data_IF_121865195263
#
_entry.id   IF_121865195263
#
_cell.length_a   1.000
_cell.length_b   1.000
_cell.length_c   1.000
_cell.angle_alpha   90.00
_cell.angle_beta   90.00
_cell.angle_gamma   90.00
#
_symmetry.space_group_name_H-M   'P 1'
#
loop_
_entity.id
_entity.type
_entity.pdbx_description
1 polymer ?
#
# COMPACT_ATOMS: atom_id res chain seq x y z
N UNK A 1 -19.31 -22.33 -16.88
CA UNK A 1 -17.73 -22.05 -17.71
C UNK A 1 -16.96 -22.83 -16.46
N UNK A 2 -16.02 -23.25 -16.89
CA UNK A 2 -14.79 -24.11 -15.85
C UNK A 2 -13.26 -23.45 -15.68
N UNK A 3 -13.17 -23.55 -14.55
CA UNK A 3 -12.00 -22.73 -13.67
C UNK A 3 -10.83 -24.03 -13.96
N UNK A 4 -9.92 -22.96 -14.19
CA UNK A 4 -8.58 -24.14 -14.83
C UNK A 4 -7.63 -22.87 -13.93
N UNK A 5 -6.27 -23.95 -13.14
CA UNK A 5 -5.27 -23.57 -12.30
C UNK A 5 -4.16 -23.31 -13.35
N UNK A 6 -3.46 -22.49 -13.71
CA UNK A 6 -2.31 -21.81 -14.36
C UNK A 6 -0.94 -21.85 -13.59
N UNK A 7 -0.08 -22.47 -12.98
CA UNK A 7 1.31 -22.43 -12.18
C UNK A 7 2.15 -21.92 -13.70
N UNK A 8 2.40 -20.77 -13.70
CA UNK A 8 4.03 -19.80 -14.02
C UNK A 8 4.85 -19.66 -13.09
N UNK A 9 6.20 -19.90 -12.78
CA UNK A 9 6.94 -19.80 -11.85
C UNK A 9 8.49 -19.14 -12.78
N UNK A 10 8.78 -19.31 -13.62
CA UNK A 10 9.73 -19.04 -14.13
C UNK A 10 10.02 -17.22 -14.10
N UNK A 11 10.85 -16.92 -13.97
CA UNK A 11 10.95 -15.18 -13.60
C UNK A 11 10.21 -14.57 -12.99
N UNK A 12 9.20 -15.27 -11.93
CA UNK A 12 8.00 -14.70 -11.04
C UNK A 12 9.09 -14.52 -9.52
N UNK A 13 8.38 -13.26 -8.69
CA UNK A 13 9.14 -13.00 -7.46
C UNK A 13 8.52 -14.26 -6.47
N UNK A 14 9.34 -14.87 -6.11
CA UNK A 14 9.46 -15.53 -5.06
C UNK A 14 8.69 -14.90 -3.37
N UNK A 15 8.03 -14.18 -3.20
CA UNK A 15 7.24 -14.01 -2.16
C UNK A 15 5.89 -13.89 -1.91
N UNK A 16 5.49 -13.54 -0.20
CA UNK A 16 4.51 -13.27 0.31
C UNK A 16 4.13 -12.26 0.62
N UNK A 17 2.59 -11.39 1.09
CA UNK A 17 2.39 -10.10 1.30
C UNK A 17 2.78 -9.07 0.17
N UNK A 18 3.19 -9.33 -0.83
CA UNK A 18 2.63 -8.28 -2.21
C UNK A 18 1.57 -7.76 -2.64
N UNK A 19 1.62 -6.78 -3.25
CA UNK A 19 0.50 -6.01 -3.72
C UNK A 19 0.48 -6.65 -4.84
N UNK A 20 -0.64 -6.97 -5.69
CA UNK A 20 -0.88 -7.34 -7.37
C UNK A 20 -1.74 -6.28 -7.73
N UNK A 21 -2.32 -5.48 -8.86
CA UNK A 21 -3.43 -4.83 -9.69
C UNK A 21 -2.83 -5.67 -11.40
N UNK A 22 -4.52 -5.90 -11.87
CA UNK A 22 -4.87 -5.71 -13.37
C UNK A 22 -4.52 -4.50 -13.76
N UNK A 23 -3.94 -4.36 -15.51
CA UNK A 23 -4.03 -3.23 -16.07
C UNK A 23 -4.24 -3.85 -17.37
N UNK A 24 -5.26 -3.15 -18.07
CA UNK A 24 -5.31 -3.10 -19.66
C UNK A 24 -5.73 -4.30 -19.94
N UNK A 25 -6.01 -5.09 -19.14
CA UNK A 25 -6.54 -6.71 -19.68
C UNK A 25 -5.52 -7.71 -20.29
N UNK A 26 -4.23 -7.10 -19.69
CA UNK A 26 -3.11 -7.74 -20.25
C UNK A 26 -1.80 -7.77 -19.38
N UNK A 27 -2.03 -6.77 -18.53
CA UNK A 27 -0.55 -7.25 -17.07
C UNK A 27 -1.20 -7.31 -16.03
N UNK A 28 -0.11 -7.79 -15.18
CA UNK A 28 -0.20 -8.14 -13.66
C UNK A 28 0.93 -7.35 -13.28
N UNK A 29 0.68 -6.44 -12.36
CA UNK A 29 1.95 -5.42 -11.84
C UNK A 29 1.70 -6.21 -10.65
N UNK A 30 2.99 -6.59 -10.28
CA UNK A 30 3.28 -6.93 -8.47
C UNK A 30 4.34 -6.16 -8.10
N UNK A 31 4.19 -5.72 -6.59
CA UNK A 31 4.69 -4.29 -5.91
C UNK A 31 5.42 -5.00 -4.55
N UNK A 32 6.45 -5.02 -4.10
CA UNK A 32 6.82 -5.35 -2.83
C UNK A 32 6.91 -6.62 -2.59
N UNK A 33 6.40 -6.98 -1.33
CA UNK A 33 6.29 -7.87 -0.39
C UNK A 33 7.65 -9.12 0.03
N UNK A 34 7.65 -10.37 0.87
CA UNK A 34 8.49 -10.55 1.57
C UNK A 34 9.23 -12.00 1.12
N UNK A 35 10.32 -11.85 0.93
CA UNK A 35 10.79 -12.69 0.69
C UNK A 35 12.21 -13.84 1.21
N UNK A 36 12.10 -14.69 2.01
CA UNK A 36 13.03 -15.14 2.61
C UNK A 36 15.17 -15.57 2.34
N UNK A 37 15.18 -15.00 2.85
CA UNK A 37 16.87 -14.40 2.54
C UNK A 37 16.81 -13.05 1.44
N UNK A 38 15.63 -11.86 1.13
CA UNK A 38 16.14 -11.22 0.95
C UNK A 38 17.01 -10.18 2.73
N UNK A 39 17.70 -8.98 2.33
CA UNK A 39 17.87 -8.41 3.23
C UNK A 39 17.28 -7.25 3.54
N UNK A 40 15.88 -7.32 4.71
CA UNK A 40 15.19 -6.02 4.79
C UNK A 40 15.71 -5.24 5.83
N UNK A 41 16.98 -4.82 6.05
CA UNK A 41 17.28 -3.95 6.70
C UNK A 41 18.37 -3.08 6.02
N UNK A 42 18.82 -3.80 5.11
CA UNK A 42 19.44 -3.03 4.06
C UNK A 42 18.15 -1.55 3.06
N UNK A 43 18.57 -0.78 2.82
CA UNK A 43 17.75 0.30 2.23
C UNK A 43 17.96 -0.07 0.91
N UNK A 44 16.59 -0.82 0.53
CA UNK A 44 16.43 -1.03 -0.76
C UNK A 44 14.91 -0.48 -1.58
N UNK A 45 15.05 0.08 -2.49
CA UNK A 45 13.52 0.29 -2.75
C UNK A 45 12.32 -0.67 -3.28
N UNK A 46 11.22 -0.54 -3.69
CA UNK A 46 9.76 -1.24 -3.38
C UNK A 46 10.51 -1.61 -4.70
N UNK A 47 10.34 -2.83 -5.29
CA UNK A 47 10.49 -3.25 -6.90
C UNK A 47 9.18 -3.40 -7.68
N UNK A 48 9.20 -3.83 -8.73
CA UNK A 48 8.31 -4.16 -9.26
C UNK A 48 8.61 -5.59 -10.47
N UNK A 49 7.53 -5.73 -10.43
CA UNK A 49 7.73 -7.34 -11.68
C UNK A 49 6.31 -7.27 -12.33
N UNK A 50 6.50 -7.44 -13.28
CA UNK A 50 5.32 -7.55 -14.92
C UNK A 50 4.94 -8.51 -15.27
N UNK A 51 4.09 -9.39 -15.15
CA UNK A 51 3.62 -10.64 -15.77
C UNK A 51 2.60 -9.70 -17.26
N UNK A 52 2.97 -10.77 -17.95
CA UNK A 52 2.40 -10.34 -19.57
C UNK A 52 1.80 -12.00 -19.82
N UNK A 53 0.05 -11.43 -19.51
CA UNK A 53 -0.37 -12.86 -19.73
C UNK A 53 -0.23 -13.22 -21.58
N UNK A 54 -0.46 -12.22 -22.27
CA UNK A 54 -0.25 -13.12 -23.67
C UNK A 54 1.29 -13.68 -23.43
N UNK A 55 2.23 -13.24 -23.27
CA UNK A 55 3.42 -14.45 -23.20
C UNK A 55 3.57 -14.74 -22.44
N UNK A 56 2.93 -15.17 -21.07
CA UNK A 56 3.41 -15.89 -19.54
C UNK A 56 4.48 -15.86 -19.02
N UNK A 57 5.36 -14.38 -19.19
CA UNK A 57 6.45 -14.00 -19.04
C UNK A 57 6.75 -12.80 -17.98
N UNK A 58 7.67 -13.56 -16.96
CA UNK A 58 7.63 -12.24 -15.73
C UNK A 58 8.63 -10.93 -16.12
N UNK A 59 8.83 -9.93 -15.90
CA UNK A 59 9.69 -9.24 -16.13
C UNK A 59 10.31 -8.14 -14.69
N UNK A 60 11.57 -8.31 -14.16
CA UNK A 60 11.88 -7.20 -13.28
C UNK A 60 11.51 -6.17 -14.50
N UNK A 61 10.92 -4.63 -13.24
CA UNK A 61 11.52 -3.66 -13.91
C UNK A 61 12.84 -3.22 -13.30
N UNK A 62 13.40 -2.12 -13.78
CA UNK A 62 14.89 -1.62 -12.86
C UNK A 62 14.31 -0.35 -12.08
N UNK A 63 14.68 -0.86 -10.86
CA UNK A 63 14.59 0.02 -10.00
C UNK A 63 15.18 1.79 -10.38
N UNK A 64 14.87 2.91 -9.74
CA UNK A 64 15.42 4.01 -10.37
C UNK A 64 16.75 4.54 -9.25
N UNK A 65 17.80 4.78 -10.29
CA UNK A 65 19.20 4.87 -9.56
C UNK A 65 19.12 6.02 -8.71
N UNK A 66 20.13 6.40 -7.54
CA UNK A 66 19.96 7.88 -6.87
C UNK A 66 20.04 9.22 -7.96
N UNK A 67 20.18 9.11 -9.03
CA UNK A 67 20.42 10.24 -9.73
C UNK A 67 19.07 10.67 -10.88
N UNK A 68 17.83 9.49 -10.51
CA UNK A 68 16.86 10.01 -11.45
C UNK A 68 16.07 10.62 -10.44
N UNK A 69 14.62 11.70 -10.86
CA UNK A 69 14.48 12.50 -10.57
C UNK A 69 13.43 12.40 -9.74
N UNK A 70 12.99 10.36 -9.79
CA UNK A 70 11.57 9.90 -9.31
C UNK A 70 12.00 9.41 -7.87
N UNK A 71 13.42 9.17 -7.78
CA UNK A 71 13.88 8.51 -6.38
C UNK A 71 13.43 8.51 -5.12
N UNK A 72 13.41 9.75 -4.88
CA UNK A 72 12.59 9.95 -4.05
C UNK A 72 11.35 9.83 -3.51
N UNK A 73 10.80 9.36 -4.94
CA UNK A 73 9.04 9.08 -4.81
C UNK A 73 8.98 7.73 -4.75
N UNK A 74 9.91 7.11 -5.12
CA UNK A 74 9.99 5.40 -5.14
C UNK A 74 9.50 4.94 -3.24
N UNK A 75 8.72 4.20 -2.72
CA UNK A 75 8.75 3.70 -1.75
C UNK A 75 9.55 3.23 -1.32
N UNK A 76 10.04 2.72 0.21
CA UNK A 76 11.18 1.91 0.55
C UNK A 76 10.62 0.12 0.71
N UNK A 77 11.17 -0.55 0.41
CA UNK A 77 10.64 -2.03 -0.19
C UNK A 77 10.04 -2.71 1.40
N UNK A 78 8.77 -3.13 1.52
CA UNK A 78 8.22 -3.33 2.24
C UNK A 78 6.77 -4.66 2.01
N UNK A 79 6.10 -5.13 2.84
CA UNK A 79 5.23 -6.18 3.01
C UNK A 79 4.08 -5.70 3.68
N UNK A 80 3.00 -6.23 3.24
CA UNK A 80 1.47 -6.06 3.79
C UNK A 80 0.88 -4.60 3.37
N UNK A 81 1.29 -4.20 2.22
CA UNK A 81 0.70 -2.79 1.66
C UNK A 81 -0.45 -3.61 0.98
N UNK A 82 -1.32 -2.43 0.37
CA UNK A 82 -2.14 -2.72 -0.36
C UNK A 82 -1.65 -1.59 -1.79
N UNK A 83 -2.85 -2.26 -2.83
CA UNK A 83 -2.62 -1.49 -4.10
C UNK A 83 -4.02 -1.39 -5.03
N UNK A 84 -4.25 -0.19 -5.35
CA UNK A 84 -5.65 -0.45 -6.40
C UNK A 84 -5.21 0.69 -7.69
N UNK A 85 -5.95 0.23 -8.38
CA UNK A 85 -5.55 0.56 -10.07
C UNK A 85 -6.70 1.87 -9.90
N UNK A 86 -6.41 2.91 -10.77
CA UNK A 86 -7.37 3.93 -11.16
C UNK A 86 -7.27 4.39 -12.36
N UNK A 87 -7.47 4.49 -13.16
CA UNK A 87 -7.31 4.93 -14.86
C UNK A 87 -5.72 4.72 -15.28
N UNK A 88 -5.46 3.22 -15.06
CA UNK A 88 -4.28 2.95 -15.30
C UNK A 88 -2.85 3.15 -14.49
N UNK A 89 -3.49 4.16 -13.41
CA UNK A 89 -2.26 3.97 -12.12
C UNK A 89 -2.59 3.29 -10.88
N UNK A 90 -1.78 3.03 -10.58
CA UNK A 90 -0.76 2.02 -9.73
C UNK A 90 -1.44 2.86 -7.83
N UNK A 91 -2.45 2.76 -6.71
CA UNK A 91 -2.36 3.69 -5.74
C UNK A 91 -1.34 2.57 -4.75
N UNK A 92 -0.75 2.96 -3.91
CA UNK A 92 -0.08 2.48 -3.23
C UNK A 92 -0.22 3.17 -1.65
N UNK A 93 -0.47 1.70 -0.91
CA UNK A 93 -0.60 2.87 0.37
C UNK A 93 -0.25 1.22 1.45
N UNK A 94 0.48 2.07 2.56
CA UNK A 94 0.55 1.17 3.88
C UNK A 94 1.64 0.20 3.51
N UNK A 95 1.84 -1.11 4.55
CA UNK A 95 2.73 -1.95 4.46
C UNK A 95 4.10 -1.53 5.41
N UNK A 96 4.85 -2.20 5.90
CA UNK A 96 6.00 -2.55 7.15
C UNK A 96 7.02 -2.65 6.39
N UNK A 97 8.30 -2.47 7.17
CA UNK A 97 9.43 -3.40 7.01
C UNK A 97 10.17 -3.06 8.83
N UNK A 98 10.83 -4.20 8.63
CA UNK A 98 11.60 -3.99 10.42
C UNK A 98 12.93 -2.38 10.72
N UNK A 99 13.01 -2.11 9.23
CA UNK A 99 14.09 -1.06 9.53
C UNK A 99 12.94 0.32 9.80
N UNK A 100 12.20 0.78 8.65
CA UNK A 100 11.50 1.76 8.41
C UNK A 100 10.03 1.70 9.86
N UNK A 101 9.70 0.73 9.73
CA UNK A 101 8.10 0.60 10.61
C UNK A 101 7.35 0.61 9.59
N UNK A 102 5.71 0.63 10.10
CA UNK A 102 4.87 1.06 9.00
C UNK A 102 4.32 2.37 8.28
N UNK A 103 4.51 2.39 7.32
CA UNK A 103 3.44 3.50 6.23
C UNK A 103 2.51 3.70 6.53
N UNK A 104 2.16 5.83 5.90
CA UNK A 104 1.07 6.56 6.01
C UNK A 104 1.03 7.15 4.49
N UNK A 105 2.41 6.94 3.88
CA UNK A 105 2.11 8.14 2.78
C UNK A 105 1.67 7.27 1.33
N UNK A 106 0.66 7.80 1.07
CA UNK A 106 0.60 7.51 -0.80
C UNK A 106 1.50 7.48 -1.73
N UNK A 107 1.49 6.80 -2.36
CA UNK A 107 2.65 6.60 -3.55
C UNK A 107 1.83 6.21 -4.55
N UNK A 108 1.87 6.38 -5.96
CA UNK A 108 1.33 6.09 -6.96
C UNK A 108 2.72 5.80 -7.87
N UNK A 109 2.24 4.64 -8.64
CA UNK A 109 3.04 4.04 -10.27
C UNK A 109 2.28 4.61 -11.54
N UNK A 110 2.93 4.84 -12.26
CA UNK A 110 2.15 5.14 -13.89
C UNK A 110 2.21 4.39 -14.54
N UNK A 111 1.72 3.19 -14.76
CA UNK A 111 1.99 2.23 -15.46
C UNK A 111 2.20 2.83 -16.85
N UNK A 112 1.50 3.66 -17.42
CA UNK A 112 1.87 4.25 -19.33
C UNK A 112 3.62 4.26 -18.96
N UNK A 113 3.75 5.30 -17.88
CA UNK A 113 5.33 5.86 -18.48
C UNK A 113 6.08 5.18 -17.03
N UNK A 114 5.51 4.47 -16.48
CA UNK A 114 6.25 3.56 -15.83
C UNK A 114 7.47 4.24 -14.66
N UNK A 115 6.59 5.05 -14.11
CA UNK A 115 7.18 6.70 -13.08
C UNK A 115 5.94 6.54 -11.83
N UNK A 116 7.36 6.51 -10.71
CA UNK A 116 6.97 6.30 -9.36
C UNK A 116 6.21 8.57 -9.10
N UNK A 117 5.41 8.29 -8.55
CA UNK A 117 5.14 9.73 -8.01
C UNK A 117 4.78 9.49 -6.42
N UNK A 118 4.48 11.03 -5.28
CA UNK A 118 4.05 11.20 -3.95
C UNK A 118 2.67 12.12 -4.50
N UNK A 119 1.77 11.99 -4.91
CA UNK A 119 0.52 12.52 -4.87
C UNK A 119 0.64 13.29 -4.26
N UNK A 120 -0.51 14.85 -3.86
CA UNK A 120 -0.36 15.97 -2.90
C UNK A 120 -1.70 15.05 -2.56
N UNK A 121 -2.62 14.86 -0.70
CA UNK A 121 -3.40 14.65 -0.53
C UNK A 121 -3.59 15.36 0.86
N UNK A 122 -4.71 15.70 1.17
CA UNK A 122 -5.55 16.65 1.78
C UNK A 122 -6.18 16.10 2.86
N UNK A 123 -6.59 16.72 4.33
CA UNK A 123 -7.57 15.90 5.15
C UNK A 123 -6.54 15.29 6.22
N UNK A 124 -7.05 14.46 6.93
CA UNK A 124 -6.67 13.54 7.39
C UNK A 124 -6.26 11.96 7.24
N UNK A 125 -5.11 11.83 6.92
CA UNK A 125 -4.40 10.62 6.27
C UNK A 125 -4.60 8.97 7.25
N UNK A 126 -5.33 7.99 7.05
CA UNK A 126 -5.09 7.14 8.01
C UNK A 126 -3.71 7.08 8.48
N UNK A 127 -3.85 6.56 9.76
CA UNK A 127 -2.44 6.19 10.40
C UNK A 127 -1.60 4.89 9.94
N UNK A 128 -0.23 4.93 10.30
CA UNK A 128 0.41 4.15 9.26
C UNK A 128 0.29 2.82 9.97
N UNK A 129 -0.38 1.59 8.61
CA UNK A 129 -0.51 0.48 8.63
C UNK A 129 0.11 -0.52 7.91
N UNK A 130 -0.59 -1.75 8.12
CA UNK A 130 -0.36 -3.10 6.86
C UNK A 130 -0.92 -4.11 7.44
N UNK A 131 -1.29 -5.15 6.55
CA UNK A 131 -2.11 -5.79 6.55
C UNK A 131 -3.47 -5.74 6.56
N UNK A 132 -3.83 -4.21 5.97
CA UNK A 132 -5.06 -3.94 5.24
C UNK A 132 -5.51 -4.16 4.33
N UNK A 133 -6.90 -3.98 3.90
CA UNK A 133 -7.17 -3.99 2.60
C UNK A 133 -7.96 -2.88 1.54
N UNK A 134 -7.54 -2.81 0.17
CA UNK A 134 -8.06 -1.40 -0.12
C UNK A 134 -8.58 -1.98 -1.28
N UNK A 135 -9.96 -1.25 -2.29
CA UNK A 135 -11.15 -1.29 -3.21
C UNK A 135 -11.13 -0.16 -4.00
N UNK A 136 -11.79 -0.15 -5.10
CA UNK A 136 -11.94 1.32 -5.76
C UNK A 136 -13.73 1.06 -6.03
N UNK A 137 -13.96 2.34 -5.50
CA UNK A 137 -15.63 2.63 -6.12
C UNK A 137 -15.45 3.84 -6.54
N UNK A 138 -15.87 4.19 -7.93
CA UNK A 138 -16.23 5.52 -8.76
C UNK A 138 -15.10 5.70 -8.53
N UNK A 139 -13.96 5.95 -8.94
CA UNK A 139 -12.56 5.93 -8.95
C UNK A 139 -12.11 6.98 -7.93
N UNK A 140 -12.75 6.37 -6.74
CA UNK A 140 -12.38 6.69 -5.05
C UNK A 140 -11.56 5.34 -4.35
N UNK A 141 -10.55 5.77 -4.00
CA UNK A 141 -9.77 3.86 -3.18
C UNK A 141 -10.19 4.32 -1.64
N UNK A 142 -10.70 2.90 -1.00
CA UNK A 142 -11.21 2.99 0.16
C UNK A 142 -10.06 2.07 0.87
N UNK A 143 -10.27 2.35 2.20
CA UNK A 143 -8.72 1.19 3.11
C UNK A 143 -9.68 0.71 3.85
N UNK A 144 -9.50 -1.01 4.22
CA UNK A 144 -10.28 -0.88 5.23
C UNK A 144 -9.35 -1.56 6.06
N UNK A 145 -9.56 -1.97 7.40
CA UNK A 145 -8.59 -2.79 8.73
C UNK A 145 -6.86 -2.44 8.22
N UNK A 146 -6.59 -3.80 9.00
CA UNK A 146 -4.95 -4.11 9.46
C UNK A 146 -4.82 -3.38 10.96
N UNK A 147 -3.33 -3.54 10.79
CA UNK A 147 -2.64 -3.01 12.25
C UNK A 147 -2.35 -1.88 12.19
N UNK A 148 -2.70 -1.33 12.88
CA UNK A 148 -1.67 0.32 12.92
C UNK A 148 -0.37 0.33 14.33
N UNK A 149 0.37 1.16 13.86
CA UNK A 149 1.27 1.65 14.66
C UNK A 149 1.45 2.25 15.51
N UNK A 150 0.61 2.22 16.57
CA UNK A 150 0.26 3.50 17.10
C UNK A 150 1.79 3.93 18.18
N UNK A 151 2.24 5.02 17.04
CA UNK A 151 3.46 5.70 17.82
C UNK A 151 2.66 5.91 18.97
N UNK A 152 3.63 5.16 20.23
CA UNK A 152 3.55 5.58 21.74
C UNK A 152 3.72 7.08 21.88
N UNK A 153 2.79 8.15 21.57
CA UNK A 153 3.38 9.33 22.27
C UNK A 153 2.49 9.42 23.70
N UNK A 154 3.16 8.56 24.62
CA UNK A 154 2.86 8.12 25.66
C UNK A 154 3.69 8.99 26.79
N UNK A 155 4.60 9.92 26.36
CA UNK A 155 5.04 10.83 27.12
C UNK A 155 5.12 12.61 27.08
N UNK A 156 3.85 13.06 27.15
CA UNK A 156 3.79 14.36 27.81
C UNK A 156 1.73 14.47 27.89
N UNK A 157 1.66 14.09 29.52
CA UNK A 157 0.41 13.72 29.80
C UNK A 157 -0.24 15.07 29.66
N UNK A 158 -1.89 15.12 29.06
CA UNK A 158 -2.67 15.75 29.84
C UNK A 158 -4.24 14.32 29.69
N UNK A 159 -4.72 14.07 31.00
CA UNK A 159 -5.71 13.72 31.12
C UNK A 159 -6.90 14.30 29.89
N UNK A 160 -8.00 13.65 29.15
CA UNK A 160 -8.48 13.76 28.14
C UNK A 160 -10.13 13.74 28.94
N UNK A 161 -10.52 14.72 30.01
CA UNK A 161 -11.93 14.15 30.11
C UNK A 161 -13.09 15.08 29.03
N UNK A 162 -14.06 13.85 29.36
CA UNK A 162 -14.94 13.75 28.07
C UNK A 162 -15.65 15.80 28.53
N UNK A 163 -15.85 15.80 27.10
CA UNK A 163 -16.53 17.13 26.94
C UNK A 163 -16.70 17.22 25.40
N UNK A 164 -18.47 17.59 25.71
CA UNK A 164 -18.82 17.89 24.63
C UNK A 164 -18.34 18.66 22.72
N UNK A 165 -18.36 17.93 22.28
CA UNK A 165 -17.75 18.45 21.40
C UNK A 165 -19.23 18.31 19.71
N UNK A 166 -19.78 19.36 19.31
CA UNK A 166 -20.65 19.08 18.40
C UNK A 166 -19.98 18.52 17.23
N UNK A 167 -19.72 17.70 16.33
CA UNK A 167 -18.88 17.08 14.86
C UNK A 167 -20.10 17.18 13.96
N UNK A 168 -19.60 17.72 13.03
CA UNK A 168 -20.17 18.45 11.95
C UNK A 168 -20.43 16.89 10.99
N UNK A 169 -21.81 16.93 10.34
CA UNK A 169 -22.79 15.60 9.67
C UNK A 169 -21.93 15.39 8.57
N UNK A 170 -20.50 14.77 8.50
CA UNK A 170 -20.27 14.37 7.54
C UNK A 170 -19.07 13.11 8.19
N UNK A 171 -19.27 11.88 7.86
CA UNK A 171 -18.66 10.43 8.78
C UNK A 171 -18.49 10.01 10.27
N UNK A 172 -20.25 9.07 10.29
CA UNK A 172 -20.32 8.18 11.13
C UNK A 172 -19.46 6.70 11.22
N UNK A 173 -18.30 7.43 12.07
CA UNK A 173 -17.83 5.44 12.50
C UNK A 173 -17.51 5.51 14.41
N UNK A 174 -18.11 4.85 15.22
CA UNK A 174 -18.11 4.65 16.28
C UNK A 174 -16.83 3.90 16.69
N UNK A 175 -16.72 4.11 17.92
CA UNK A 175 -14.97 4.47 18.44
C UNK A 175 -16.03 2.66 19.51
N UNK A 176 -14.29 1.60 18.91
CA UNK A 176 -14.39 0.57 19.71
C UNK A 176 -13.01 0.35 19.67
N UNK A 177 -12.38 1.32 20.98
CA UNK A 177 -10.67 0.99 20.65
C UNK A 177 -10.41 -0.72 21.43
N UNK A 178 -10.62 -1.96 21.00
CA UNK A 178 -9.93 -3.00 21.90
C UNK A 178 -8.40 -2.60 22.05
N UNK A 179 -8.16 -3.61 23.66
CA UNK A 179 -6.67 -3.35 23.70
C UNK A 179 -5.74 -3.73 22.78
N UNK A 180 -6.05 -4.32 21.67
CA UNK A 180 -5.40 -5.68 20.66
C UNK A 180 -5.52 -4.50 19.55
N UNK A 181 -4.59 -4.21 19.04
CA UNK A 181 -4.22 -2.82 17.63
C UNK A 181 -4.90 -3.68 16.55
N UNK A 182 -6.28 -4.09 16.14
CA UNK A 182 -6.74 -4.02 14.98
C UNK A 182 -8.04 -2.71 14.89
N UNK A 183 -7.41 -1.96 13.67
CA UNK A 183 -8.20 -1.15 13.48
C UNK A 183 -8.80 -1.24 12.27
N UNK A 184 -10.30 -1.48 12.66
CA UNK A 184 -11.58 -1.53 11.58
C UNK A 184 -12.17 -0.08 11.01
N UNK A 185 -11.14 0.44 10.68
CA UNK A 185 -11.62 1.81 10.45
C UNK A 185 -11.99 1.64 8.66
N UNK A 186 -12.83 2.30 8.13
CA UNK A 186 -12.96 2.66 6.79
C UNK A 186 -12.29 4.16 6.85
N UNK A 187 -11.42 4.51 5.96
CA UNK A 187 -11.08 5.39 4.89
C UNK A 187 -10.89 5.60 3.65
N UNK A 188 -11.50 6.78 3.39
CA UNK A 188 -12.23 7.44 2.01
C UNK A 188 -10.78 8.07 1.34
N UNK A 189 -9.80 7.92 0.25
CA UNK A 189 -9.15 8.46 -0.50
C UNK A 189 -10.40 8.80 -1.65
N UNK A 190 -10.66 10.07 -1.85
CA UNK A 190 -10.88 10.65 -3.20
C UNK A 190 -10.09 11.13 -3.83
N UNK A 191 -9.51 10.40 -5.06
CA UNK A 191 -8.49 10.22 -5.80
C UNK A 191 -8.83 11.18 -7.08
#
# INVERSE_FOLDING_TARGET
>A
MALHWIQQVEGGPRRVNHAAISVRDRFIFSFGGYCTGEDYFIIDKLDVHIFDIVTCRWTKFPTPSRTDEQYDCVPYMRYGHSAAVINDVAYIFGGRNDKYGACNTLYCFDTRTLTWSKPQTYGYPPAARDGHTACVIEQKMYIFGGYEEEVQYFLKGTTCTKGNLKIPKSISVLWLTSPQSISCHITTLVV
#
